data_IF_775170291009
#
_entry.id   IF_775170291009
#
_cell.length_a   1.000
_cell.length_b   1.000
_cell.length_c   1.000
_cell.angle_alpha   90.00
_cell.angle_beta   90.00
_cell.angle_gamma   90.00
#
_symmetry.space_group_name_H-M   'P 1'
#
loop_
_entity.id
_entity.type
_entity.pdbx_description
1 polymer ?
#
# COMPACT_ATOMS: atom_id res chain seq x y z
N UNK A 1 -31.20 0.17 -8.63
CA UNK A 1 -31.63 1.16 -7.65
C UNK A 1 -31.45 -0.01 -6.73
N UNK A 2 -31.08 0.16 -5.25
CA UNK A 2 -31.58 -0.73 -4.44
C UNK A 2 -31.72 0.49 -3.31
N UNK A 3 -32.75 0.31 -2.64
CA UNK A 3 -33.60 1.53 -1.82
C UNK A 3 -33.62 0.95 -0.36
N UNK A 4 -32.93 1.48 1.04
CA UNK A 4 -32.99 0.50 2.20
C UNK A 4 -33.87 0.96 2.99
N UNK A 5 -35.09 0.35 3.60
CA UNK A 5 -35.64 0.74 4.63
C UNK A 5 -35.66 0.31 5.83
N UNK A 6 -34.78 1.60 6.12
CA UNK A 6 -34.92 1.04 7.96
C UNK A 6 -35.86 1.41 8.88
N UNK A 7 -35.95 -0.25 9.77
CA UNK A 7 -37.01 -0.13 10.63
C UNK A 7 -37.24 0.12 11.72
N UNK A 8 -37.18 0.74 12.92
CA UNK A 8 -37.36 0.84 14.20
C UNK A 8 -37.54 -0.40 15.14
N UNK A 9 -36.86 -0.76 15.79
CA UNK A 9 -37.05 -2.46 15.79
C UNK A 9 -36.77 -3.21 15.11
N UNK A 10 -36.47 -3.41 14.08
CA UNK A 10 -36.25 -4.53 13.31
C UNK A 10 -37.39 -5.15 13.02
N UNK A 11 -37.42 -6.38 12.11
CA UNK A 11 -38.47 -7.22 11.93
C UNK A 11 -38.28 -8.67 12.70
N UNK A 12 -39.91 -8.76 13.39
CA UNK A 12 -39.80 -9.55 14.58
C UNK A 12 -39.71 -10.69 14.78
N UNK A 13 -39.17 -11.97 13.71
CA UNK A 13 -38.90 -13.28 13.03
C UNK A 13 -37.89 -13.43 13.77
N UNK A 14 -38.71 -14.86 14.23
CA UNK A 14 -37.80 -15.72 15.14
C UNK A 14 -36.00 -15.86 15.07
N UNK A 15 -35.26 -15.40 15.80
CA UNK A 15 -33.86 -15.56 15.32
C UNK A 15 -33.21 -16.78 15.63
N UNK A 16 -32.58 -17.39 14.39
CA UNK A 16 -32.02 -18.44 13.67
C UNK A 16 -30.09 -18.20 13.41
N UNK A 17 -30.09 -19.26 14.31
CA UNK A 17 -28.17 -18.82 14.52
C UNK A 17 -28.29 -17.12 14.77
N UNK A 18 -28.84 -16.77 15.66
CA UNK A 18 -28.50 -15.05 16.04
C UNK A 18 -29.26 -14.45 15.24
N UNK A 19 -29.26 -14.67 13.73
CA UNK A 19 -29.94 -13.95 12.92
C UNK A 19 -31.37 -13.61 12.85
N UNK A 20 -31.80 -12.59 12.83
CA UNK A 20 -33.42 -13.16 11.81
C UNK A 20 -33.52 -12.39 10.71
N UNK A 21 -32.24 -13.09 9.56
CA UNK A 21 -32.77 -12.67 8.00
C UNK A 21 -32.79 -14.27 7.72
N UNK A 22 -33.36 -14.22 6.46
CA UNK A 22 -33.42 -15.45 5.81
C UNK A 22 -32.55 -15.74 4.91
N UNK A 23 -32.63 -17.18 4.84
CA UNK A 23 -31.40 -18.14 4.02
C UNK A 23 -32.73 -18.72 2.62
N UNK A 24 -32.81 -18.49 2.01
CA UNK A 24 -33.44 -18.79 0.94
C UNK A 24 -33.02 -19.85 -0.03
N UNK A 25 -32.04 -20.33 0.23
CA UNK A 25 -31.49 -21.56 -0.50
C UNK A 25 -31.34 -22.82 0.68
N UNK A 26 -31.66 -22.55 2.29
CA UNK A 26 -31.95 -23.03 3.13
C UNK A 26 -32.87 -23.55 3.92
N UNK A 27 -33.98 -22.78 3.31
CA UNK A 27 -35.47 -22.75 3.79
C UNK A 27 -35.97 -22.10 5.25
N UNK A 28 -34.77 -21.54 5.88
CA UNK A 28 -34.77 -21.21 7.40
C UNK A 28 -34.62 -19.83 7.32
N UNK A 29 -35.17 -19.09 8.67
CA UNK A 29 -34.56 -17.88 9.10
C UNK A 29 -35.82 -16.80 8.45
N UNK A 30 -35.90 -15.52 9.37
CA UNK A 30 -37.53 -14.29 8.80
C UNK A 30 -38.71 -15.43 8.43
N UNK A 31 -39.06 -14.99 7.68
CA UNK A 31 -40.63 -15.18 7.58
C UNK A 31 -41.15 -16.18 6.84
N UNK A 32 -40.59 -17.85 7.60
CA UNK A 32 -41.03 -19.31 7.62
C UNK A 32 -40.01 -19.32 6.41
N UNK A 33 -38.56 -19.16 6.12
CA UNK A 33 -37.43 -19.54 5.43
C UNK A 33 -37.66 -18.70 3.94
N UNK A 34 -38.13 -18.45 3.52
CA UNK A 34 -39.36 -18.18 2.10
C UNK A 34 -38.88 -16.41 1.81
N UNK A 35 -39.14 -16.23 0.27
CA UNK A 35 -38.91 -14.66 -0.43
C UNK A 35 -40.69 -14.32 0.50
N UNK A 36 -40.71 -13.50 0.49
CA UNK A 36 -41.48 -12.48 0.49
C UNK A 36 -42.59 -12.35 -0.82
N UNK A 37 -43.41 -12.54 -0.64
CA UNK A 37 -44.74 -12.22 -1.55
C UNK A 37 -45.48 -10.47 -1.51
N UNK A 38 -46.23 -10.30 -1.99
CA UNK A 38 -46.82 -9.40 -2.25
C UNK A 38 -47.70 -9.31 -1.13
N UNK A 39 -48.27 -8.46 -0.25
CA UNK A 39 -49.59 -8.64 0.70
C UNK A 39 -48.74 -9.14 2.31
N UNK A 40 -47.66 -9.80 2.64
CA UNK A 40 -46.89 -10.38 3.40
C UNK A 40 -47.10 -9.11 4.41
N UNK A 41 -47.39 -9.29 5.71
CA UNK A 41 -47.48 -9.20 6.89
C UNK A 41 -46.09 -9.31 7.43
N UNK A 42 -44.97 -8.44 7.79
CA UNK A 42 -43.63 -8.77 8.32
C UNK A 42 -44.39 -7.93 10.05
N UNK A 43 -44.53 -9.14 11.55
CA UNK A 43 -44.03 -8.57 12.39
C UNK A 43 -42.87 -7.62 12.99
N UNK A 44 -43.18 -6.35 13.61
CA UNK A 44 -42.26 -5.53 13.73
C UNK A 44 -41.91 -6.00 15.52
N UNK A 45 -40.36 -5.53 15.87
CA UNK A 45 -39.61 -5.20 16.69
C UNK A 45 -40.26 -4.08 17.55
N UNK A 46 -39.99 -4.51 19.06
CA UNK A 46 -40.06 -3.40 20.04
C UNK A 46 -39.29 -2.21 19.49
N UNK A 47 -39.68 -0.96 19.29
CA UNK A 47 -38.88 0.24 18.82
C UNK A 47 -37.93 0.31 20.30
N UNK A 48 -36.62 -0.04 19.72
CA UNK A 48 -36.03 0.25 20.91
C UNK A 48 -36.00 2.06 20.91
N UNK A 49 -35.83 2.69 22.14
CA UNK A 49 -35.95 4.06 22.92
C UNK A 49 -34.23 4.21 22.80
N UNK A 50 -33.51 4.05 21.77
CA UNK A 50 -32.54 5.24 21.06
C UNK A 50 -32.74 6.32 21.27
N UNK A 51 -31.97 7.30 22.25
CA UNK A 51 -31.73 8.61 21.93
C UNK A 51 -31.55 8.58 20.22
N UNK A 52 -32.10 9.52 19.95
CA UNK A 52 -31.85 10.06 18.49
C UNK A 52 -30.36 10.89 18.62
N UNK A 53 -29.37 9.45 18.08
CA UNK A 53 -28.27 10.22 18.09
C UNK A 53 -28.07 10.84 16.95
N UNK A 54 -27.77 11.95 16.67
CA UNK A 54 -27.30 12.57 15.48
C UNK A 54 -26.11 12.00 14.45
N UNK A 55 -26.36 11.37 14.62
CA UNK A 55 -25.30 10.48 13.55
C UNK A 55 -25.28 10.97 12.03
N UNK A 56 -23.97 10.90 12.02
CA UNK A 56 -23.79 11.60 10.34
C UNK A 56 -24.45 10.79 9.57
N UNK A 57 -24.54 11.37 8.53
CA UNK A 57 -25.62 10.69 7.18
C UNK A 57 -24.17 9.34 6.88
N UNK A 58 -25.66 8.46 7.06
CA UNK A 58 -25.25 6.95 6.70
C UNK A 58 -24.81 6.49 5.65
N UNK A 59 -23.34 5.73 5.08
CA UNK A 59 -23.01 5.48 3.97
C UNK A 59 -21.57 5.30 3.69
N UNK A 60 -20.66 4.15 3.61
CA UNK A 60 -19.43 4.12 2.83
C UNK A 60 -19.15 5.47 2.53
N UNK A 61 -18.90 6.31 2.86
CA UNK A 61 -17.68 7.23 2.06
C UNK A 61 -16.94 6.54 1.27
N UNK A 62 -16.20 6.96 0.20
CA UNK A 62 -14.49 7.06 -0.59
C UNK A 62 -13.68 7.58 0.95
N UNK A 63 -12.71 6.51 1.25
CA UNK A 63 -11.86 7.19 2.17
C UNK A 63 -11.29 8.03 2.11
N UNK A 64 -10.98 8.58 2.80
CA UNK A 64 -10.45 10.07 2.51
C UNK A 64 -9.80 10.39 2.22
N UNK A 65 -8.31 8.99 1.68
CA UNK A 65 -7.51 8.94 0.56
C UNK A 65 -7.79 9.07 -0.73
N UNK A 66 -8.85 9.03 -0.65
CA UNK A 66 -9.65 8.67 -2.54
C UNK A 66 -9.81 9.77 -2.86
N UNK A 67 -8.84 10.12 -3.96
CA UNK A 67 -9.28 12.12 -4.31
C UNK A 67 -10.19 12.14 -5.68
N UNK A 68 -11.13 11.51 -5.61
CA UNK A 68 -11.96 11.39 -6.34
C UNK A 68 -12.61 13.08 -6.64
N UNK A 69 -12.24 14.18 -6.01
CA UNK A 69 -13.09 15.46 -6.02
C UNK A 69 -12.20 16.17 -7.08
N UNK A 70 -11.58 16.08 -7.84
CA UNK A 70 -10.82 16.76 -9.08
C UNK A 70 -10.47 15.32 -10.73
N UNK A 71 -10.72 14.64 -10.63
CA UNK A 71 -11.09 13.91 -12.33
C UNK A 71 -12.18 13.90 -12.71
N UNK A 72 -12.41 14.80 -13.35
CA UNK A 72 -13.89 14.65 -13.77
C UNK A 72 -14.90 13.62 -13.67
N UNK A 73 -15.59 13.89 -12.75
CA UNK A 73 -16.86 13.11 -12.35
C UNK A 73 -18.24 12.45 -13.99
N UNK A 74 -17.81 13.63 -14.69
CA UNK A 74 -18.62 13.49 -15.93
C UNK A 74 -18.36 12.56 -17.27
N UNK A 75 -17.19 11.89 -17.05
CA UNK A 75 -16.30 10.88 -18.19
C UNK A 75 -15.99 9.20 -17.31
N UNK A 76 -16.40 9.02 -16.18
CA UNK A 76 -16.35 7.91 -15.62
C UNK A 76 -17.29 7.63 -15.11
N UNK A 77 -18.71 8.08 -15.23
CA UNK A 77 -19.68 7.41 -15.26
C UNK A 77 -20.89 7.65 -16.24
N UNK A 78 -20.25 7.31 -17.43
CA UNK A 78 -20.77 7.18 -18.83
C UNK A 78 -20.66 5.60 -19.02
N UNK A 79 -21.84 5.35 -19.29
CA UNK A 79 -22.13 3.86 -19.56
C UNK A 79 -21.60 3.76 -20.54
N UNK A 80 -20.76 2.87 -20.66
CA UNK A 80 -19.51 2.11 -21.95
C UNK A 80 -20.63 0.95 -22.77
N UNK A 81 -21.37 0.62 -22.65
CA UNK A 81 -22.32 -0.28 -22.90
C UNK A 81 -23.87 0.28 -23.33
N UNK A 82 -24.30 0.45 -24.33
CA UNK A 82 -26.36 0.68 -24.38
C UNK A 82 -26.73 0.07 -23.35
N UNK A 83 -27.56 0.65 -21.87
CA UNK A 83 -28.16 0.28 -21.17
C UNK A 83 -27.72 -0.38 -19.65
N UNK A 84 -26.40 0.47 -19.36
CA UNK A 84 -25.79 0.65 -18.08
C UNK A 84 -26.08 1.79 -18.24
N UNK A 85 -26.05 1.64 -16.40
CA UNK A 85 -26.24 2.93 -16.05
C UNK A 85 -24.90 3.51 -15.20
N UNK A 86 -23.78 3.32 -15.48
CA UNK A 86 -22.65 3.50 -15.23
C UNK A 86 -21.23 2.59 -15.15
N UNK A 87 -19.67 3.16 -15.11
CA UNK A 87 -18.49 2.37 -15.48
C UNK A 87 -18.00 2.43 -14.08
N UNK A 88 -17.85 1.37 -13.50
CA UNK A 88 -16.76 1.17 -12.49
C UNK A 88 -15.63 0.83 -12.47
N UNK A 89 -14.73 1.84 -12.51
CA UNK A 89 -12.82 1.69 -12.95
C UNK A 89 -11.83 0.61 -11.51
N UNK A 90 -11.29 -0.17 -11.84
CA UNK A 90 -10.75 -0.74 -10.79
C UNK A 90 -9.06 -1.10 -11.15
N UNK A 91 -7.71 -0.86 -10.72
CA UNK A 91 -6.44 -1.30 -10.65
C UNK A 91 -6.17 -2.47 -10.66
N UNK A 92 -5.37 -3.42 -11.35
CA UNK A 92 -5.28 -4.66 -11.67
C UNK A 92 -3.72 -4.99 -11.61
N UNK A 93 -3.15 -5.90 -10.73
CA UNK A 93 -1.54 -6.09 -11.27
C UNK A 93 -2.05 -7.93 -12.09
N UNK A 94 -0.71 -8.08 -12.74
CA UNK A 94 -1.59 -9.42 -13.43
C UNK A 94 -1.08 -10.38 -12.61
N UNK A 95 -2.13 -11.63 -13.29
CA UNK A 95 -2.47 -12.81 -12.38
C UNK A 95 -1.11 -13.43 -12.59
N UNK A 96 -1.17 -14.57 -11.85
CA UNK A 96 0.06 -15.16 -11.84
C UNK A 96 -0.14 -16.45 -13.48
N UNK A 97 -1.08 -16.63 -13.75
CA UNK A 97 -1.17 -17.49 -14.92
C UNK A 97 -1.16 -16.20 -16.23
N UNK A 98 -1.54 -14.80 -15.99
CA UNK A 98 -1.35 -13.99 -17.04
C UNK A 98 -0.82 -14.46 -18.26
N UNK A 99 0.18 -14.92 -18.53
CA UNK A 99 1.17 -15.47 -19.57
C UNK A 99 0.42 -16.82 -20.26
N UNK A 100 -0.46 -17.28 -19.99
CA UNK A 100 -0.96 -18.62 -20.34
C UNK A 100 -2.43 -17.87 -21.13
N UNK A 101 -2.77 -16.47 -21.28
CA UNK A 101 -3.57 -15.73 -22.12
C UNK A 101 -3.14 -15.58 -23.14
N UNK A 102 -4.22 -15.81 -24.18
CA UNK A 102 -3.92 -14.72 -26.16
C UNK A 102 -3.75 -13.12 -26.10
N UNK A 103 -2.76 -12.93 -26.95
CA UNK A 103 -2.49 -11.12 -26.94
C UNK A 103 -3.85 -10.53 -26.95
N UNK A 104 -4.81 -11.19 -27.94
CA UNK A 104 -6.49 -10.46 -28.02
C UNK A 104 -7.21 -11.10 -27.09
N UNK A 105 -6.82 -12.33 -25.98
CA UNK A 105 -7.52 -11.92 -23.96
C UNK A 105 -6.73 -10.90 -23.78
N UNK A 106 -5.41 -10.59 -23.66
CA UNK A 106 -4.92 -9.46 -22.97
C UNK A 106 -5.94 -7.92 -23.43
N UNK A 107 -5.57 -8.12 -24.44
CA UNK A 107 -5.73 -6.69 -25.49
C UNK A 107 -7.47 -6.18 -25.14
N UNK A 108 -8.25 -7.53 -25.30
CA UNK A 108 -9.65 -7.22 -24.51
C UNK A 108 -10.17 -6.93 -22.92
N UNK A 109 -9.35 -7.93 -22.01
CA UNK A 109 -8.96 -7.50 -20.82
C UNK A 109 -8.95 -6.19 -20.32
N UNK A 110 -7.96 -5.53 -21.07
CA UNK A 110 -7.84 -4.04 -20.77
C UNK A 110 -8.12 -2.94 -21.06
N UNK A 111 -8.78 -3.19 -22.87
CA UNK A 111 -9.52 -1.99 -23.48
C UNK A 111 -11.22 -2.02 -23.20
N UNK A 112 -11.68 -3.63 -22.58
CA UNK A 112 -13.35 -3.71 -23.24
C UNK A 112 -13.97 -3.42 -21.67
N UNK A 113 -14.93 -2.88 -21.86
CA UNK A 113 -16.31 -2.54 -20.25
C UNK A 113 -16.53 -4.24 -19.99
N UNK A 114 -16.53 -4.64 -18.94
CA UNK A 114 -16.98 -5.86 -18.46
C UNK A 114 -18.56 -5.71 -17.92
N UNK A 115 -19.65 -6.05 -18.60
CA UNK A 115 -20.96 -6.26 -17.45
C UNK A 115 -20.89 -7.08 -16.41
N UNK A 116 -21.14 -6.44 -15.33
CA UNK A 116 -21.48 -7.45 -14.34
C UNK A 116 -22.85 -7.81 -14.48
N UNK A 117 -23.34 -8.92 -14.43
CA UNK A 117 -23.96 -10.20 -14.53
C UNK A 117 -25.16 -9.95 -13.47
N UNK A 118 -26.21 -10.29 -13.58
CA UNK A 118 -27.08 -10.53 -12.60
C UNK A 118 -26.88 -11.67 -11.71
N UNK A 119 -25.92 -12.52 -12.03
CA UNK A 119 -25.17 -13.83 -11.04
C UNK A 119 -24.45 -13.54 -10.41
N UNK A 120 -24.26 -12.59 -10.28
CA UNK A 120 -23.03 -11.70 -9.44
C UNK A 120 -23.44 -11.43 -7.77
N UNK A 121 -22.70 -11.86 -6.60
CA UNK A 121 -23.20 -12.24 -5.39
C UNK A 121 -21.70 -11.53 -4.48
N UNK A 122 -21.82 -11.50 -3.40
CA UNK A 122 -20.92 -11.41 -2.36
C UNK A 122 -19.61 -12.89 -2.51
N UNK A 123 -20.04 -13.64 -3.14
CA UNK A 123 -19.07 -14.77 -3.34
C UNK A 123 -18.46 -14.20 -4.60
N UNK A 124 -18.97 -13.61 -5.67
CA UNK A 124 -18.21 -12.95 -6.81
C UNK A 124 -18.77 -12.51 -7.96
N UNK A 125 -17.76 -11.26 -8.66
CA UNK A 125 -18.62 -10.56 -9.78
C UNK A 125 -18.63 -11.22 -11.25
N UNK A 126 -19.55 -11.84 -11.42
CA UNK A 126 -19.70 -12.53 -12.54
C UNK A 126 -19.90 -11.72 -13.65
N UNK A 127 -18.61 -11.38 -14.76
CA UNK A 127 -18.77 -10.51 -15.78
C UNK A 127 -18.95 -11.27 -17.15
N UNK A 128 -19.70 -10.34 -18.05
CA UNK A 128 -19.56 -10.63 -19.77
C UNK A 128 -19.13 -9.65 -20.37
N UNK A 129 -18.61 -9.94 -21.41
CA UNK A 129 -17.77 -10.00 -22.35
C UNK A 129 -16.95 -10.47 -23.68
N UNK A 130 -16.17 -10.15 -24.12
CA UNK A 130 -15.28 -11.18 -24.83
C UNK A 130 -14.83 -12.27 -24.35
N UNK A 131 -14.99 -13.16 -24.91
CA UNK A 131 -14.71 -14.53 -24.33
C UNK A 131 -12.65 -14.32 -24.72
N UNK A 132 -11.87 -14.76 -22.66
CA UNK A 132 -10.81 -14.32 -22.80
C UNK A 132 -9.80 -15.97 -23.24
N UNK A 133 -9.56 -15.95 -24.02
CA UNK A 133 -8.64 -17.63 -24.39
C UNK A 133 -7.73 -17.75 -24.10
N UNK A 134 -7.15 -18.93 -23.96
CA UNK A 134 -5.88 -19.20 -23.58
C UNK A 134 -5.25 -20.03 -24.51
N UNK A 135 -3.38 -19.73 -24.28
CA UNK A 135 -2.80 -20.49 -25.33
C UNK A 135 -2.36 -21.70 -24.77
N UNK A 136 -2.58 -22.51 -23.92
CA UNK A 136 -2.68 -23.59 -23.65
C UNK A 136 -3.83 -23.47 -22.69
N UNK A 137 -4.37 -25.24 -22.69
CA UNK A 137 -5.44 -26.07 -21.62
C UNK A 137 -4.88 -26.50 -20.18
N UNK A 138 -4.67 -25.47 -19.90
CA UNK A 138 -3.60 -25.76 -18.26
C UNK A 138 -5.09 -26.00 -17.41
N UNK A 139 -4.83 -27.71 -17.03
CA UNK A 139 -5.81 -28.02 -15.96
C UNK A 139 -4.54 -27.41 -14.52
N UNK A 140 -5.27 -26.96 -13.68
CA UNK A 140 -4.71 -26.33 -12.37
C UNK A 140 -5.32 -27.02 -11.49
N UNK A 141 -4.47 -27.73 -10.62
CA UNK A 141 -4.79 -27.90 -9.51
C UNK A 141 -5.31 -26.87 -8.77
N UNK A 142 -6.38 -27.37 -7.36
CA UNK A 142 -6.76 -25.96 -6.44
C UNK A 142 -5.66 -25.18 -5.73
N UNK A 143 -5.69 -24.37 -5.72
CA UNK A 143 -4.54 -23.44 -4.87
C UNK A 143 -4.90 -22.71 -4.11
N UNK A 144 -4.65 -22.02 -3.23
CA UNK A 144 -4.89 -20.65 -2.47
C UNK A 144 -5.01 -19.36 -3.52
N UNK A 145 -6.63 -18.98 -2.91
CA UNK A 145 -7.00 -17.74 -3.77
C UNK A 145 -7.37 -16.30 -2.12
N UNK A 146 -7.43 -15.65 -3.02
CA UNK A 146 -7.66 -14.04 -1.91
C UNK A 146 -8.88 -13.39 -2.96
N UNK A 147 -9.36 -12.55 -2.00
CA UNK A 147 -10.51 -11.51 -2.72
C UNK A 147 -9.82 -10.95 -3.41
N UNK A 148 -10.34 -10.41 -4.81
CA UNK A 148 -9.77 -9.37 -5.63
C UNK A 148 -9.08 -10.73 -7.00
N UNK A 149 -8.81 -11.84 -6.90
CA UNK A 149 -8.67 -12.43 -7.35
C UNK A 149 -9.40 -12.70 -8.88
N UNK A 150 -9.21 -12.53 -10.08
CA UNK A 150 -9.72 -12.41 -11.34
C UNK A 150 -9.64 -13.72 -12.21
N UNK A 151 -10.45 -15.03 -11.79
CA UNK A 151 -10.52 -15.89 -11.99
C UNK A 151 -11.00 -15.99 -13.13
N UNK A 152 -10.73 -17.00 -14.43
CA UNK A 152 -11.12 -17.17 -16.00
C UNK A 152 -11.47 -18.69 -15.82
N UNK A 153 -12.84 -18.97 -16.02
CA UNK A 153 -13.09 -20.48 -16.45
C UNK A 153 -13.09 -20.52 -17.75
N UNK A 154 -13.62 -22.26 -17.89
CA UNK A 154 -13.18 -22.65 -19.45
C UNK A 154 -14.45 -21.42 -20.45
N UNK A 155 -15.11 -21.13 -20.17
CA UNK A 155 -15.98 -19.97 -21.18
C UNK A 155 -15.41 -19.09 -20.88
N UNK A 156 -14.38 -18.42 -20.58
CA UNK A 156 -13.25 -17.36 -21.20
C UNK A 156 -14.12 -16.02 -20.08
N UNK A 157 -14.68 -16.33 -19.48
CA UNK A 157 -15.65 -15.00 -18.53
C UNK A 157 -15.27 -15.11 -16.92
N UNK A 158 -14.87 -13.50 -17.08
CA UNK A 158 -14.11 -13.59 -15.85
C UNK A 158 -15.08 -13.56 -14.66
N UNK A 159 -14.44 -13.48 -13.14
CA UNK A 159 -15.03 -13.83 -11.90
C UNK A 159 -13.97 -13.21 -11.32
N UNK A 160 -14.43 -12.00 -10.60
CA UNK A 160 -14.00 -11.34 -9.62
C UNK A 160 -14.62 -11.63 -8.32
N UNK A 161 -13.29 -12.59 -7.71
CA UNK A 161 -13.85 -13.42 -6.05
C UNK A 161 -13.59 -12.05 -5.20
N UNK A 162 -14.88 -12.39 -4.38
CA UNK A 162 -15.07 -10.68 -3.63
C UNK A 162 -14.68 -12.02 -2.44
N UNK A 163 -15.81 -11.01 -0.96
CA UNK A 163 -15.14 -11.41 0.88
C UNK A 163 -15.79 -12.63 0.69
N UNK A 164 -16.81 -13.27 0.33
CA UNK A 164 -17.21 -14.46 0.48
C UNK A 164 -16.53 -15.57 -0.29
N UNK A 165 -15.96 -15.07 -0.92
CA UNK A 165 -14.82 -16.17 -1.97
C UNK A 165 -15.00 -17.56 -1.46
N UNK A 166 -14.83 -18.66 -2.17
CA UNK A 166 -14.14 -19.78 -1.69
C UNK A 166 -12.61 -19.42 -1.43
N UNK A 167 -11.53 -19.80 -0.64
CA UNK A 167 -10.17 -19.67 -0.07
C UNK A 167 -9.45 -20.99 -0.92
N UNK A 168 -10.07 -21.95 -1.90
CA UNK A 168 -9.01 -22.35 -2.91
C UNK A 168 -9.92 -22.43 -4.33
N UNK A 169 -9.02 -22.66 -5.62
CA UNK A 169 -9.37 -22.52 -7.02
C UNK A 169 -8.93 -23.43 -8.01
N UNK A 170 -9.15 -23.61 -8.98
CA UNK A 170 -8.28 -24.12 -9.94
C UNK A 170 -8.16 -23.44 -11.10
N UNK A 171 -9.37 -22.51 -11.38
CA UNK A 171 -9.23 -22.06 -12.68
C UNK A 171 -8.16 -20.92 -12.93
N UNK A 172 -7.41 -19.83 -14.03
CA UNK A 172 -6.44 -19.44 -14.16
C UNK A 172 -6.84 -17.89 -13.94
N UNK A 173 -5.89 -17.50 -13.60
CA UNK A 173 -6.31 -16.13 -12.80
C UNK A 173 -5.81 -15.09 -13.91
N UNK A 174 -6.12 -14.06 -14.46
CA UNK A 174 -5.82 -13.13 -15.40
C UNK A 174 -4.91 -12.01 -14.85
N UNK A 175 -5.66 -11.86 -13.76
CA UNK A 175 -5.42 -10.55 -12.78
C UNK A 175 -5.91 -10.57 -11.44
N UNK A 176 -5.50 -9.83 -10.26
CA UNK A 176 -5.58 -9.62 -9.09
C UNK A 176 -6.16 -7.80 -8.66
N UNK A 177 -7.51 -7.76 -8.95
CA UNK A 177 -7.46 -6.27 -8.25
C UNK A 177 -7.15 -6.01 -6.91
N UNK A 178 -6.14 -5.33 -6.65
CA UNK A 178 -5.96 -4.74 -5.18
C UNK A 178 -6.81 -4.52 -4.76
N UNK A 179 -6.35 -4.31 -3.14
CA UNK A 179 -7.04 -3.93 -1.92
C UNK A 179 -7.06 -2.71 -2.04
N UNK A 180 -6.98 -2.00 -2.55
CA UNK A 180 -7.13 -0.26 -2.11
C UNK A 180 -8.43 -0.31 -2.85
N UNK A 181 -8.33 -1.08 -3.99
CA UNK A 181 -10.09 -0.69 -4.89
C UNK A 181 -11.09 -1.97 -4.60
N UNK A 182 -11.02 -2.39 -3.60
CA UNK A 182 -12.10 -3.36 -3.54
C UNK A 182 -13.72 -3.37 -2.63
N UNK A 183 -13.36 -1.88 -2.39
CA UNK A 183 -14.16 -1.02 -1.85
C UNK A 183 -15.30 -0.46 -3.04
N UNK A 184 -14.64 0.08 -4.43
CA UNK A 184 -15.22 0.31 -5.56
C UNK A 184 -16.32 -1.28 -5.97
N UNK A 185 -15.50 -1.66 -5.77
CA UNK A 185 -16.15 -3.41 -6.41
C UNK A 185 -17.68 -3.72 -5.65
N UNK A 186 -17.16 -3.58 -3.77
CA UNK A 186 -18.41 -3.89 -3.31
C UNK A 186 -19.57 -2.77 -3.74
N UNK A 187 -19.17 -2.06 -4.15
CA UNK A 187 -20.07 -1.07 -4.06
C UNK A 187 -20.91 -0.75 -5.75
N UNK A 188 -20.24 -1.88 -6.79
CA UNK A 188 -20.54 -1.64 -8.24
C UNK A 188 -22.34 -2.40 -7.96
N UNK A 189 -22.62 -1.71 -9.09
CA UNK A 189 -24.10 -2.21 -9.14
C UNK A 189 -24.02 -3.56 -10.33
N UNK A 190 -25.61 -4.12 -10.28
CA UNK A 190 -25.70 -5.57 -10.92
C UNK A 190 -26.07 -4.22 -12.29
N UNK A 191 -25.68 -5.61 -13.70
CA UNK A 191 -26.27 -4.59 -14.77
C UNK A 191 -25.22 -3.36 -15.03
N UNK A 192 -24.41 -2.89 -14.38
CA UNK A 192 -23.41 -1.64 -14.76
C UNK A 192 -22.16 -2.14 -14.99
N UNK A 193 -21.42 -1.82 -15.95
CA UNK A 193 -19.82 -1.97 -16.56
C UNK A 193 -18.63 -1.82 -15.59
N UNK A 194 -17.91 -2.86 -15.48
CA UNK A 194 -16.48 -2.50 -14.73
C UNK A 194 -15.22 -2.15 -16.12
N UNK A 195 -14.34 -1.67 -16.12
CA UNK A 195 -13.40 -1.39 -16.64
C UNK A 195 -12.20 -1.98 -15.76
N UNK A 196 -11.03 -2.41 -16.49
CA UNK A 196 -9.62 -2.49 -15.44
C UNK A 196 -8.73 -1.79 -15.66
N UNK A 197 -7.80 -1.35 -15.00
CA UNK A 197 -6.29 -0.48 -15.41
C UNK A 197 -5.72 -1.37 -14.90
N UNK A 198 -4.11 -1.37 -15.86
CA UNK A 198 -3.44 -1.57 -15.36
C UNK A 198 -2.79 -0.99 -14.48
N UNK A 199 -2.26 -2.00 -12.95
CA UNK A 199 -1.31 -1.38 -12.11
C UNK A 199 0.13 -1.83 -11.64
N UNK A 200 1.02 -1.14 -11.05
CA UNK A 200 2.46 -2.09 -10.50
C UNK A 200 1.91 -2.20 -9.43
N UNK A 201 2.81 -3.27 -8.98
CA UNK A 201 2.60 -3.76 -7.52
C UNK A 201 2.94 -2.45 -6.17
N UNK A 202 3.82 -1.24 -7.21
CA UNK A 202 4.00 -0.07 -6.34
C UNK A 202 2.86 0.55 -5.99
N UNK A 203 1.92 0.62 -7.38
CA UNK A 203 0.76 1.32 -7.05
C UNK A 203 -0.34 0.73 -6.36
N UNK A 204 -0.02 -0.74 -6.11
CA UNK A 204 -1.08 -1.61 -5.29
C UNK A 204 -0.67 -1.60 -3.58
N UNK A 205 0.86 -0.76 -3.43
CA UNK A 205 1.67 -0.76 -2.25
C UNK A 205 1.13 0.91 -1.60
N UNK A 206 1.22 1.55 -2.53
CA UNK A 206 0.94 2.91 -2.49
C UNK A 206 0.06 3.48 -2.33
N UNK A 207 -0.24 4.70 -1.52
CA UNK A 207 -1.68 4.89 -0.68
C UNK A 207 -2.47 4.55 0.37
N UNK A 208 -1.69 3.48 1.40
CA UNK A 208 -2.00 2.51 2.42
C UNK A 208 -2.33 3.40 3.27
N UNK A 209 -3.55 3.08 4.00
CA UNK A 209 -4.18 4.23 4.75
C UNK A 209 -3.95 4.60 6.21
N UNK A 210 -2.35 3.98 6.19
CA UNK A 210 -1.58 4.68 7.44
C UNK A 210 -0.32 5.24 7.21
N UNK A 211 -0.29 6.19 6.00
CA UNK A 211 0.95 7.04 5.63
C UNK A 211 0.90 8.10 6.69
N UNK A 212 -0.25 8.92 7.03
CA UNK A 212 -0.49 10.12 7.50
C UNK A 212 -0.74 9.73 9.00
N UNK A 213 -1.21 8.61 9.32
CA UNK A 213 -0.80 8.36 10.99
C UNK A 213 0.33 7.71 11.28
N UNK A 214 1.08 7.41 10.59
CA UNK A 214 2.57 7.26 10.54
C UNK A 214 3.52 8.34 10.85
N UNK A 215 2.62 9.39 10.17
CA UNK A 215 3.61 10.82 10.21
C UNK A 215 3.50 11.26 11.61
N UNK A 216 2.20 10.78 12.23
CA UNK A 216 2.18 11.42 14.25
C UNK A 216 3.43 10.85 14.72
N UNK A 217 4.12 9.42 14.04
CA UNK A 217 4.96 8.70 15.19
C UNK A 217 6.19 8.68 15.11
N UNK A 218 6.67 9.14 13.77
CA UNK A 218 8.19 9.26 13.62
C UNK A 218 8.33 10.81 13.87
N UNK A 219 9.31 11.21 13.49
CA UNK A 219 10.05 12.61 13.45
C UNK A 219 10.89 13.02 12.20
N UNK A 220 10.81 12.32 10.99
CA UNK A 220 11.50 12.28 9.89
C UNK A 220 10.70 11.37 9.06
N UNK A 221 10.34 11.50 7.48
CA UNK A 221 9.84 11.12 6.66
C UNK A 221 10.63 11.66 5.50
N UNK A 222 10.77 10.14 4.65
CA UNK A 222 11.79 10.21 3.55
C UNK A 222 10.64 9.96 2.40
N UNK A 223 10.38 11.26 1.95
CA UNK A 223 9.13 11.34 0.19
C UNK A 223 9.80 10.83 -0.63
N UNK A 224 9.00 10.26 -1.05
CA UNK A 224 9.53 9.21 -2.81
C UNK A 224 8.83 10.97 -3.75
N UNK A 225 10.44 11.26 -4.83
CA UNK A 225 10.25 11.42 -5.74
C UNK A 225 10.02 11.92 -6.81
N UNK A 226 9.43 10.51 -7.45
CA UNK A 226 8.57 10.78 -8.51
C UNK A 226 9.11 9.27 -9.62
N UNK A 227 10.42 8.82 -9.28
CA UNK A 227 11.03 7.75 -10.09
C UNK A 227 10.54 6.17 -9.56
N UNK A 228 10.92 5.46 -8.57
CA UNK A 228 10.83 4.52 -7.86
C UNK A 228 8.94 4.16 -7.54
N UNK A 229 8.72 5.39 -7.20
CA UNK A 229 7.35 5.42 -6.52
C UNK A 229 7.02 6.98 -6.21
N UNK A 230 5.69 7.26 -5.76
CA UNK A 230 4.78 8.84 -5.92
C UNK A 230 4.66 9.25 -7.17
N UNK A 231 3.46 9.94 -7.43
CA UNK A 231 2.79 10.81 -8.38
C UNK A 231 3.10 12.25 -7.34
N UNK A 232 2.66 13.40 -8.57
CA UNK A 232 2.49 14.69 -7.68
C UNK A 232 1.48 14.40 -7.01
N UNK A 233 0.85 13.94 -6.75
CA UNK A 233 0.00 14.44 -6.24
C UNK A 233 -0.06 13.88 -4.64
N UNK A 234 -0.27 12.74 -4.96
CA UNK A 234 0.74 11.80 -3.70
C UNK A 234 1.92 12.26 -2.81
N UNK A 235 2.75 13.17 -3.34
CA UNK A 235 4.11 13.71 -3.07
C UNK A 235 3.67 15.10 -2.11
N UNK A 236 2.44 16.02 -2.93
CA UNK A 236 1.77 17.00 -2.51
C UNK A 236 1.53 16.76 -1.03
N UNK A 237 0.86 15.84 -1.11
CA UNK A 237 -0.41 15.78 0.00
C UNK A 237 0.63 14.95 1.60
N UNK A 238 1.23 13.98 0.85
CA UNK A 238 2.39 13.59 1.94
C UNK A 238 3.38 14.59 2.52
N UNK A 239 3.64 15.42 2.02
CA UNK A 239 4.07 17.22 2.02
C UNK A 239 3.85 17.60 3.24
N UNK A 240 1.83 17.62 2.44
CA UNK A 240 1.42 18.21 3.79
C UNK A 240 0.58 18.18 4.97
N UNK A 241 0.85 16.98 4.76
CA UNK A 241 0.30 15.90 5.85
C UNK A 241 1.70 15.89 7.16
N UNK A 242 3.14 15.89 6.38
CA UNK A 242 4.39 16.00 7.78
C UNK A 242 4.49 17.64 7.96
N UNK A 243 4.39 18.75 7.25
CA UNK A 243 3.82 19.86 7.71
C UNK A 243 3.10 19.98 8.56
N UNK A 244 1.61 19.81 8.72
CA UNK A 244 1.27 19.53 9.71
C UNK A 244 1.15 18.79 11.41
N UNK A 245 1.61 17.92 10.63
CA UNK A 245 2.39 17.17 11.46
C UNK A 245 4.04 17.66 12.89
N UNK A 246 4.92 18.28 11.58
CA UNK A 246 5.47 19.24 11.90
C UNK A 246 6.49 17.92 12.38
N UNK A 247 6.55 17.19 11.14
CA UNK A 247 7.49 15.66 10.54
C UNK A 247 8.70 16.49 9.49
N UNK A 248 9.82 16.25 10.31
CA UNK A 248 10.94 16.14 9.56
C UNK A 248 10.88 16.21 7.59
N UNK A 249 11.10 16.87 6.90
CA UNK A 249 10.66 16.09 5.30
C UNK A 249 11.88 16.28 4.80
N UNK A 250 12.43 14.86 4.04
CA UNK A 250 13.55 14.28 3.22
C UNK A 250 13.05 13.47 2.43
N UNK A 251 14.21 14.03 1.17
CA UNK A 251 14.44 13.30 -0.20
C UNK A 251 14.34 11.67 0.11
N UNK A 252 13.68 11.06 -1.01
CA UNK A 252 13.76 9.78 -0.95
C UNK A 252 14.01 9.03 -2.13
N UNK A 253 15.24 9.61 -2.74
CA UNK A 253 15.93 9.50 -4.67
C UNK A 253 16.11 8.08 -4.42
N UNK A 254 15.63 7.63 -5.75
CA UNK A 254 15.96 6.47 -6.28
C UNK A 254 16.61 6.07 -7.79
N UNK A 255 16.93 4.63 -8.48
CA UNK A 255 17.12 4.81 -9.90
C UNK A 255 15.73 4.76 -10.64
N UNK A 256 15.90 5.41 -11.52
CA UNK A 256 14.20 5.57 -12.42
C UNK A 256 14.15 3.92 -13.49
N UNK A 257 13.04 3.56 -12.49
CA UNK A 257 12.96 1.64 -12.02
C UNK A 257 11.18 1.14 -11.71
N UNK A 258 10.19 2.21 -11.97
CA UNK A 258 9.16 2.00 -11.05
C UNK A 258 8.89 0.57 -11.21
N UNK A 259 9.01 0.22 -12.23
CA UNK A 259 8.42 -1.48 -12.71
C UNK A 259 8.91 -2.22 -11.33
N UNK A 260 10.29 -2.21 -10.88
CA UNK A 260 10.76 -3.01 -9.68
C UNK A 260 11.04 -2.00 -8.28
N UNK A 261 10.23 -1.48 -8.41
CA UNK A 261 10.39 -0.36 -7.20
C UNK A 261 11.30 0.24 -7.14
N UNK A 262 12.13 0.91 -7.36
CA UNK A 262 13.53 0.70 -7.93
C UNK A 262 14.57 0.17 -6.56
N UNK A 263 14.20 -1.39 -7.10
CA UNK A 263 14.93 -2.62 -6.05
C UNK A 263 15.97 -3.09 -6.78
N UNK A 264 15.84 -2.28 -8.03
CA UNK A 264 17.10 -3.50 -9.24
C UNK A 264 18.67 -2.53 -9.29
N UNK A 265 19.43 -2.78 -9.64
CA UNK A 265 20.80 -1.93 -9.38
C UNK A 265 21.18 -1.78 -10.91
N UNK A 266 21.68 -0.33 -10.70
CA UNK A 266 22.11 0.00 -11.92
C UNK A 266 23.71 0.67 -11.92
N UNK A 267 24.31 0.15 -13.28
CA UNK A 267 25.40 0.77 -13.24
C UNK A 267 25.29 2.27 -14.11
N UNK A 268 24.94 3.60 -13.57
CA UNK A 268 25.31 5.01 -14.09
C UNK A 268 26.88 5.49 -14.08
N UNK A 269 27.21 6.05 -15.26
CA UNK A 269 28.10 7.10 -14.74
C UNK A 269 28.09 8.28 -13.44
N UNK A 270 28.71 8.78 -12.87
CA UNK A 270 28.82 9.89 -11.76
C UNK A 270 27.98 11.32 -12.50
N UNK A 271 28.08 10.97 -13.40
CA UNK A 271 27.11 12.51 -14.09
C UNK A 271 25.74 12.39 -14.48
N UNK A 272 25.21 10.88 -14.74
CA UNK A 272 24.01 10.21 -14.56
C UNK A 272 23.62 10.64 -13.23
N UNK A 273 24.06 9.92 -12.26
CA UNK A 273 23.72 9.58 -10.80
C UNK A 273 23.92 11.08 -10.29
N UNK A 274 24.40 12.11 -10.53
CA UNK A 274 24.60 13.73 -10.22
C UNK A 274 23.34 14.29 -10.40
N UNK A 275 23.05 13.87 -12.29
CA UNK A 275 21.75 14.60 -12.73
C UNK A 275 20.56 13.94 -12.05
N UNK A 276 20.24 13.02 -11.77
CA UNK A 276 19.10 11.91 -11.62
C UNK A 276 18.81 12.41 -9.77
N UNK A 277 19.65 12.48 -8.96
CA UNK A 277 19.52 13.21 -7.61
C UNK A 277 19.27 14.72 -7.55
N UNK A 278 19.27 15.53 -8.63
CA UNK A 278 19.25 16.94 -8.62
C UNK A 278 18.05 16.94 -9.03
N UNK A 279 17.19 16.02 -10.51
CA UNK A 279 15.96 16.17 -10.59
C UNK A 279 15.23 16.08 -9.53
N UNK A 280 15.39 15.14 -9.22
CA UNK A 280 14.65 14.28 -7.69
C UNK A 280 14.43 15.04 -6.75
N UNK A 281 15.47 15.96 -6.07
CA UNK A 281 15.31 16.82 -5.18
C UNK A 281 14.18 18.57 -5.57
N UNK A 282 14.99 18.97 -6.78
CA UNK A 282 14.16 19.65 -7.54
C UNK A 282 12.95 19.63 -7.26
N UNK A 283 12.07 18.23 -7.66
CA UNK A 283 10.94 17.84 -7.91
C UNK A 283 10.09 18.08 -6.08
N UNK A 284 10.95 17.44 -5.62
CA UNK A 284 10.42 17.60 -4.05
C UNK A 284 10.66 19.41 -3.96
N UNK A 285 11.85 19.46 -3.68
CA UNK A 285 11.38 20.92 -3.23
C UNK A 285 10.64 22.25 -3.22
N UNK A 286 10.66 21.98 -5.10
CA UNK A 286 9.23 22.60 -5.07
C UNK A 286 8.24 22.57 -4.65
N UNK A 287 7.59 21.02 -4.18
CA UNK A 287 6.16 20.86 -3.63
C UNK A 287 6.51 21.59 -2.17
N UNK A 288 7.36 21.06 -1.51
CA UNK A 288 7.73 21.21 0.05
C UNK A 288 8.09 23.16 0.04
N UNK A 289 8.48 23.78 -0.74
CA UNK A 289 8.36 24.93 -0.47
C UNK A 289 7.22 25.74 -0.82
N UNK A 290 6.20 25.35 -1.66
CA UNK A 290 4.87 25.55 -1.91
C UNK A 290 4.05 25.89 -1.09
N UNK A 291 4.49 24.73 0.25
CA UNK A 291 3.55 24.17 1.59
C UNK A 291 4.57 25.37 2.52
N UNK A 292 5.29 25.72 2.03
CA UNK A 292 6.10 27.07 3.41
C UNK A 292 7.13 26.11 4.10
N UNK A 293 7.65 25.21 3.65
CA UNK A 293 8.56 24.08 4.19
C UNK A 293 10.09 24.28 3.32
N UNK A 294 10.94 23.27 4.13
CA UNK A 294 12.10 22.86 3.38
C UNK A 294 12.07 21.55 3.33
N UNK A 295 12.82 20.81 2.32
CA UNK A 295 13.53 19.51 2.19
C UNK A 295 14.66 19.39 3.36
N UNK A 296 15.21 18.70 4.47
CA UNK A 296 16.09 19.03 5.48
C UNK A 296 17.00 17.87 5.32
N UNK A 297 17.01 16.69 4.80
CA UNK A 297 17.46 15.41 4.18
C UNK A 297 17.36 14.90 3.05
N UNK A 298 18.45 13.64 2.92
CA UNK A 298 18.27 13.19 1.71
C UNK A 298 18.58 11.62 2.19
N UNK A 299 17.64 10.34 2.15
CA UNK A 299 18.11 9.11 1.95
C UNK A 299 17.75 8.47 0.94
N UNK A 300 19.00 7.68 0.43
CA UNK A 300 18.57 7.31 -0.97
C UNK A 300 17.83 5.76 -0.85
N UNK A 301 17.30 5.40 -2.03
CA UNK A 301 15.87 4.30 -1.73
C UNK A 301 16.53 3.26 -2.17
N UNK A 302 15.53 1.89 -1.91
CA UNK A 302 16.24 0.82 -2.27
C UNK A 302 17.82 0.36 -3.11
N UNK A 303 17.68 0.22 -3.80
CA UNK A 303 18.82 -0.47 -4.43
C UNK A 303 20.06 0.97 -4.52
N UNK A 304 19.83 2.02 -5.28
CA UNK A 304 20.86 2.80 -4.12
C UNK A 304 20.73 3.06 -3.40
N UNK A 305 20.37 3.14 -2.43
CA UNK A 305 20.90 2.59 -1.24
C UNK A 305 21.70 1.89 -0.59
N UNK A 306 21.31 0.64 -1.23
CA UNK A 306 22.46 -0.62 -0.95
C UNK A 306 23.67 -0.69 -1.73
N UNK A 307 23.69 -0.26 -2.85
CA UNK A 307 24.86 0.59 -3.65
C UNK A 307 25.79 1.33 -2.94
N UNK A 308 25.07 2.39 -2.87
CA UNK A 308 26.15 3.32 -2.23
C UNK A 308 26.43 3.20 -1.11
N UNK A 309 25.88 2.26 -0.21
CA UNK A 309 26.19 1.59 0.80
C UNK A 309 27.68 1.46 0.73
N UNK A 310 28.10 0.70 -0.24
CA UNK A 310 29.04 -0.41 -0.16
C UNK A 310 30.16 0.29 -1.61
N UNK A 311 29.94 1.03 -2.29
CA UNK A 311 30.09 1.47 -3.64
C UNK A 311 30.63 2.92 -3.75
N UNK A 312 32.50 3.44 -3.56
CA UNK A 312 32.62 4.60 -2.93
C UNK A 312 32.24 5.64 -4.41
N UNK A 313 32.32 5.16 -5.78
CA UNK A 313 32.48 5.87 -6.34
C UNK A 313 31.07 6.41 -6.82
N UNK A 314 30.27 5.43 -6.42
CA UNK A 314 28.56 5.76 -6.26
C UNK A 314 28.16 7.11 -5.05
N UNK A 315 28.86 6.49 -4.22
CA UNK A 315 28.84 7.10 -2.78
C UNK A 315 29.02 8.92 -3.04
N UNK A 316 30.23 8.78 -3.46
CA UNK A 316 30.93 9.91 -4.00
C UNK A 316 29.86 11.38 -5.02
N UNK A 317 29.41 10.26 -5.84
CA UNK A 317 28.33 11.00 -6.69
C UNK A 317 27.07 11.36 -6.20
N UNK A 318 26.40 10.13 -5.26
CA UNK A 318 24.93 10.79 -4.70
C UNK A 318 25.55 12.34 -4.04
N UNK A 319 26.85 12.02 -3.00
CA UNK A 319 27.52 13.02 -1.71
C UNK A 319 27.40 14.78 -2.80
N UNK A 320 28.01 14.66 -4.14
CA UNK A 320 28.39 15.98 -5.01
C UNK A 320 27.35 16.27 -5.05
N UNK A 321 26.10 15.60 -5.77
CA UNK A 321 25.06 16.02 -5.73
C UNK A 321 24.13 16.93 -4.94
N UNK A 322 24.53 15.84 -3.82
CA UNK A 322 23.73 16.41 -2.39
C UNK A 322 24.14 17.91 -2.04
N UNK A 323 25.55 18.09 -2.30
CA UNK A 323 25.99 19.42 -1.68
C UNK A 323 26.01 20.48 -2.65
N UNK A 324 25.71 20.14 -3.72
CA UNK A 324 26.00 20.96 -4.99
C UNK A 324 24.16 21.45 -5.11
N UNK A 325 23.16 21.16 -4.58
CA UNK A 325 21.79 21.24 -4.51
C UNK A 325 21.76 22.47 -3.45
N UNK A 326 22.02 21.75 -1.93
CA UNK A 326 22.30 22.76 -0.91
C UNK A 326 23.19 21.61 0.29
N UNK A 327 24.53 22.62 1.11
CA UNK A 327 25.42 22.02 1.52
C UNK A 327 24.22 21.74 3.05
N UNK A 328 23.12 22.23 3.30
CA UNK A 328 22.86 22.35 4.66
C UNK A 328 22.16 21.05 4.92
N UNK A 329 22.19 20.13 3.50
CA UNK A 329 21.26 19.08 3.82
C UNK A 329 21.68 17.67 4.18
N UNK A 330 21.24 17.21 5.33
CA UNK A 330 21.71 15.98 6.07
C UNK A 330 21.69 14.57 4.74
N UNK A 331 22.29 13.91 5.31
CA UNK A 331 22.13 12.20 4.34
C UNK A 331 22.10 11.12 5.49
N UNK A 332 21.14 10.53 5.25
CA UNK A 332 20.83 9.10 6.07
C UNK A 332 21.55 8.08 5.48
N UNK A 333 22.09 7.44 6.12
CA UNK A 333 22.71 6.60 4.89
C UNK A 333 23.21 5.14 6.32
N UNK A 334 23.41 3.93 6.07
CA UNK A 334 23.84 2.64 6.96
C UNK A 334 24.88 3.15 7.61
N UNK A 335 24.68 2.58 8.86
CA UNK A 335 25.81 2.46 9.65
C UNK A 335 27.27 2.23 8.98
N UNK A 336 28.56 2.98 8.99
CA UNK A 336 29.55 2.28 8.91
C UNK A 336 29.85 1.90 6.88
N UNK A 337 29.10 2.38 6.43
CA UNK A 337 28.55 2.70 5.01
C UNK A 337 29.87 3.66 4.21
N UNK A 338 30.02 3.58 2.61
CA UNK A 338 30.70 4.09 2.15
C UNK A 338 30.09 5.51 1.88
N UNK A 339 28.81 5.70 1.80
CA UNK A 339 27.87 6.39 2.11
C UNK A 339 28.27 7.67 3.05
N UNK A 340 28.57 6.76 4.35
CA UNK A 340 28.86 7.50 4.93
C UNK A 340 29.93 8.55 5.31
N UNK A 341 30.97 7.28 5.07
CA UNK A 341 32.88 7.98 4.59
C UNK A 341 32.66 8.89 3.68
N UNK A 342 31.98 8.73 2.46
CA UNK A 342 31.74 10.07 1.45
C UNK A 342 31.28 11.08 1.96
N UNK A 343 29.84 11.46 3.08
CA UNK A 343 29.33 13.01 3.74
C UNK A 343 30.63 13.08 4.57
N UNK A 344 31.23 11.97 5.41
CA UNK A 344 31.96 13.08 5.97
C UNK A 344 33.23 13.75 5.50
N UNK A 345 33.92 12.95 4.76
CA UNK A 345 34.80 13.49 3.51
C UNK A 345 34.17 14.82 2.96
N UNK A 346 33.52 15.04 2.59
CA UNK A 346 32.98 16.08 1.64
C UNK A 346 32.37 17.16 2.89
N UNK A 347 32.46 17.21 3.98
CA UNK A 347 31.75 18.34 4.90
C UNK A 347 30.10 18.03 5.16
N UNK A 348 29.38 17.28 4.50
CA UNK A 348 27.85 16.80 4.66
C UNK A 348 27.86 16.37 5.90
N UNK A 349 26.77 16.65 6.15
CA UNK A 349 25.92 16.07 7.53
C UNK A 349 25.85 14.71 7.28
N UNK A 350 26.43 13.66 7.82
CA UNK A 350 25.95 12.57 8.09
C UNK A 350 25.21 12.05 9.18
N UNK A 351 23.70 11.07 8.73
CA UNK A 351 23.32 10.63 9.57
C UNK A 351 23.04 9.29 9.86
N UNK A 352 23.86 8.78 10.72
CA UNK A 352 23.55 6.91 10.57
C UNK A 352 22.38 6.32 11.02
N UNK A 353 21.92 5.55 9.92
CA UNK A 353 20.57 4.90 10.30
C UNK A 353 20.89 3.43 10.20
N UNK A 354 20.45 2.79 11.28
CA UNK A 354 20.10 1.43 11.37
C UNK A 354 18.23 0.46 11.22
N UNK A 355 19.03 -0.38 10.93
CA UNK A 355 17.25 -1.06 10.89
C UNK A 355 16.93 -2.45 12.08
N UNK A 356 15.98 -2.26 12.49
CA UNK A 356 15.80 -3.19 14.18
C UNK A 356 15.46 -4.34 13.42
N UNK A 357 14.14 -4.78 12.26
CA UNK A 357 14.22 -5.99 11.99
C UNK A 357 14.98 -6.72 10.38
N UNK A 358 16.14 -5.98 10.53
CA UNK A 358 17.18 -6.77 9.68
C UNK A 358 18.34 -7.55 10.07
N UNK A 359 18.99 -8.48 10.08
CA UNK A 359 20.54 -9.02 9.85
C UNK A 359 20.84 -8.49 9.65
N UNK A 360 22.42 -8.86 10.18
CA UNK A 360 23.50 -7.74 10.31
C UNK A 360 24.76 -8.87 10.25
N UNK A 361 25.73 -8.49 8.90
CA UNK A 361 27.01 -8.81 8.98
C UNK A 361 27.59 -8.63 9.93
N UNK A 362 28.93 -9.08 10.65
CA UNK A 362 30.33 -8.80 11.06
C UNK A 362 30.96 -7.45 11.02
N UNK A 363 30.51 -7.17 9.52
CA UNK A 363 31.02 -5.71 8.77
C UNK A 363 30.56 -4.84 8.74
N UNK A 364 29.11 -4.90 10.07
CA UNK A 364 27.71 -3.75 9.64
C UNK A 364 27.22 -4.18 8.81
N UNK A 365 27.46 -4.41 7.46
CA UNK A 365 25.99 -4.60 6.27
C UNK A 365 25.19 -5.40 6.40
N UNK A 366 23.72 -5.12 6.01
CA UNK A 366 22.77 -5.93 5.88
C UNK A 366 22.70 -7.52 5.35
N UNK A 367 22.36 -8.29 5.85
CA UNK A 367 21.72 -9.71 5.11
C UNK A 367 20.94 -9.36 4.15
N UNK A 368 21.51 -9.98 2.75
CA UNK A 368 20.78 -10.08 1.58
C UNK A 368 19.33 -10.74 2.33
N UNK A 369 18.11 -9.69 1.46
CA UNK A 369 16.59 -10.12 2.25
C UNK A 369 16.32 -11.30 1.56
N UNK A 370 17.03 -12.37 0.64
CA UNK A 370 16.87 -13.64 0.36
C UNK A 370 17.23 -14.55 1.03
N UNK A 371 17.85 -14.40 1.98
CA UNK A 371 18.60 -15.11 2.64
C UNK A 371 17.69 -15.65 3.98
N UNK A 372 17.97 -16.96 4.44
CA UNK A 372 16.92 -17.51 5.59
C UNK A 372 17.40 -16.35 7.03
N UNK A 373 16.38 -16.05 7.73
CA UNK A 373 16.74 -14.92 8.95
C UNK A 373 17.70 -13.65 8.45
N UNK A 374 17.44 -13.00 7.35
CA UNK A 374 17.66 -11.85 6.93
C UNK A 374 16.37 -10.71 7.51
N UNK A 375 15.57 -11.20 7.96
CA UNK A 375 14.27 -10.51 8.26
C UNK A 375 14.52 -10.85 9.97
N UNK A 376 13.93 -10.11 10.77
CA UNK A 376 13.02 -10.57 12.19
C UNK A 376 11.89 -10.11 11.89
N UNK A 377 10.80 -11.53 12.45
CA UNK A 377 9.45 -11.27 11.78
C UNK A 377 8.63 -10.94 13.50
N UNK A 378 9.78 -11.34 14.42
CA UNK A 378 9.01 -11.30 16.19
C UNK A 378 9.48 -10.12 16.75
N UNK A 379 7.74 -9.22 16.87
CA UNK A 379 8.43 -7.67 16.77
C UNK A 379 8.55 -7.41 18.43
N UNK A 380 8.83 -8.31 19.20
CA UNK A 380 9.23 -7.99 20.92
C UNK A 380 10.46 -8.67 20.48
N UNK A 381 11.39 -9.34 20.28
CA UNK A 381 13.33 -9.69 19.62
C UNK A 381 12.87 -8.13 18.72
N UNK A 382 12.20 -7.64 18.11
CA UNK A 382 12.77 -6.32 17.44
C UNK A 382 12.57 -5.25 17.93
N UNK A 383 11.93 -4.76 18.86
CA UNK A 383 11.53 -4.14 19.84
C UNK A 383 13.00 -4.29 21.05
N UNK A 384 13.15 -5.12 21.62
CA UNK A 384 13.97 -5.73 22.77
C UNK A 384 15.38 -5.19 21.79
N UNK A 385 15.77 -5.39 21.05
CA UNK A 385 17.18 -5.05 19.82
C UNK A 385 16.97 -3.72 19.62
N UNK A 386 16.20 -2.78 19.47
CA UNK A 386 16.08 -1.37 19.32
C UNK A 386 16.21 -0.65 20.10
N UNK A 387 15.78 -1.19 21.27
CA UNK A 387 16.30 -0.42 22.48
C UNK A 387 17.66 -0.64 23.38
N UNK A 388 18.61 -1.80 22.75
CA UNK A 388 20.15 -2.30 22.85
C UNK A 388 20.85 -1.59 21.94
N UNK A 389 19.82 -1.36 20.55
CA UNK A 389 20.98 -0.48 19.94
C UNK A 389 21.17 0.78 20.44
N UNK A 390 19.86 1.54 20.65
CA UNK A 390 20.22 2.80 21.30
C UNK A 390 21.20 2.80 22.53
N UNK A 391 20.58 1.88 23.74
CA UNK A 391 21.52 2.16 24.47
C UNK A 391 22.89 1.86 24.38
N UNK A 392 23.13 0.89 24.00
CA UNK A 392 24.86 -0.06 23.92
C UNK A 392 25.79 0.39 22.34
N UNK A 393 24.87 1.46 21.40
CA UNK A 393 25.41 1.74 20.15
C UNK A 393 26.54 0.53 19.54
N UNK A 394 25.12 -0.48 19.36
CA UNK A 394 26.18 -1.74 18.98
C UNK A 394 24.98 -2.67 18.50
N UNK A 395 24.97 -3.93 17.40
CA UNK A 395 23.65 -5.11 17.47
C UNK A 395 24.52 -5.61 17.42
N UNK A 396 23.97 -7.51 17.12
CA UNK A 396 24.79 -8.44 17.27
C UNK A 396 24.30 -9.22 15.93
N UNK A 397 25.47 -9.06 15.01
CA UNK A 397 25.75 -9.95 14.31
C UNK A 397 24.71 -10.80 14.15
N UNK A 398 24.41 -12.08 12.36
CA UNK A 398 23.84 -13.12 12.72
C UNK A 398 24.70 -14.53 12.74
N UNK A 399 26.32 -14.28 13.19
CA UNK A 399 27.05 -15.58 13.12
C UNK A 399 27.22 -15.20 15.13
N UNK A 400 26.69 -13.99 15.46
CA UNK A 400 26.64 -14.02 16.97
C UNK A 400 27.45 -12.91 18.03
N UNK A 401 28.33 -12.25 16.80
CA UNK A 401 29.23 -11.31 16.91
C UNK A 401 29.15 -10.15 17.39
N UNK A 402 29.26 -8.99 18.26
CA UNK A 402 28.96 -7.80 18.64
C UNK A 402 29.57 -7.00 17.81
N UNK A 403 28.42 -5.78 16.64
CA UNK A 403 29.23 -5.14 16.11
C UNK A 403 28.85 -3.85 16.99
N UNK A 404 30.36 -2.67 15.98
CA UNK A 404 29.58 -1.45 17.05
C UNK A 404 28.73 -0.81 15.90
N UNK A 405 27.85 -0.02 16.12
CA UNK A 405 27.11 0.36 15.34
C UNK A 405 26.71 2.29 15.48
N UNK A 406 26.84 3.77 15.18
CA UNK A 406 26.60 4.49 15.72
C UNK A 406 25.16 5.01 15.80
N UNK A 407 24.46 4.85 16.19
CA UNK A 407 22.75 4.74 16.22
C UNK A 407 22.33 6.17 16.18
N UNK A 408 21.72 6.88 15.24
CA UNK A 408 21.17 8.41 15.10
C UNK A 408 19.67 8.28 14.84
N UNK A 409 19.55 7.27 13.58
CA UNK A 409 18.03 7.22 13.40
C UNK A 409 17.70 5.56 13.08
N UNK A 410 16.47 5.31 13.20
CA UNK A 410 16.09 4.31 13.55
C UNK A 410 14.88 3.91 12.10
N UNK A 411 15.16 3.41 10.80
CA UNK A 411 14.36 3.11 10.05
C UNK A 411 13.02 2.04 10.56
N UNK A 412 11.90 2.56 10.12
CA UNK A 412 10.71 2.17 10.43
C UNK A 412 9.64 1.62 9.36
N UNK A 413 9.82 0.43 8.62
CA UNK A 413 8.92 0.16 7.57
C UNK A 413 7.37 0.54 7.37
N UNK A 414 6.76 0.92 6.12
CA UNK A 414 5.65 1.40 5.89
C UNK A 414 5.09 0.30 5.28
N UNK A 415 5.55 -0.72 4.71
CA UNK A 415 5.00 -1.01 3.41
C UNK A 415 4.23 -2.64 4.35
N UNK A 416 4.39 -2.91 5.69
CA UNK A 416 3.40 -3.99 6.32
C UNK A 416 1.86 -3.78 6.92
N UNK A 417 1.10 -4.14 6.42
CA UNK A 417 -0.17 -4.26 6.86
C UNK A 417 -0.21 -3.61 9.18
N UNK A 418 0.65 -4.65 9.69
CA UNK A 418 1.42 -4.36 10.96
C UNK A 418 2.22 -3.20 11.52
N UNK A 419 2.84 -2.19 10.34
CA UNK A 419 3.41 -1.25 10.75
C UNK A 419 3.18 -0.07 11.27
N UNK A 420 1.86 0.46 11.43
CA UNK A 420 1.55 1.12 12.18
C UNK A 420 1.18 0.84 13.41
N UNK A 421 1.00 -0.41 13.97
CA UNK A 421 0.35 -0.65 15.07
C UNK A 421 2.15 -1.10 15.46
N UNK A 422 2.94 -1.62 14.84
CA UNK A 422 3.84 -1.82 15.61
C UNK A 422 4.74 -0.18 15.84
N UNK A 423 4.77 0.59 15.01
CA UNK A 423 5.41 2.54 15.08
C UNK A 423 4.68 2.53 16.20
N UNK A 424 3.31 2.36 16.98
CA UNK A 424 2.97 2.84 17.99
C UNK A 424 3.49 2.33 19.11
N UNK A 425 3.25 0.90 18.90
CA UNK A 425 4.31 0.29 19.90
C UNK A 425 5.90 0.31 20.32
N UNK A 426 6.50 0.81 19.25
CA UNK A 426 8.18 1.57 19.44
C UNK A 426 8.07 2.68 20.25
N UNK A 427 7.11 3.79 19.51
CA UNK A 427 7.13 4.74 20.15
C UNK A 427 6.65 4.95 21.95
N UNK A 428 5.34 4.27 22.07
CA UNK A 428 5.00 3.84 23.75
C UNK A 428 6.22 3.10 24.70
N UNK A 429 7.33 2.32 23.91
CA UNK A 429 8.11 1.82 24.25
C UNK A 429 9.30 2.89 24.59
N UNK A 430 9.66 3.74 23.83
CA UNK A 430 10.93 4.47 23.88
C UNK A 430 10.29 5.26 24.73
N UNK A 431 9.18 6.13 24.90
CA UNK A 431 8.73 6.59 25.89
C UNK A 431 8.06 6.42 26.71
N UNK A 432 8.12 5.19 27.55
CA UNK A 432 8.34 4.66 28.57
C UNK A 432 9.40 4.70 29.36
N UNK A 433 10.46 4.48 28.40
CA UNK A 433 12.02 4.31 28.61
C UNK A 433 13.05 5.36 28.94
N UNK A 434 11.85 6.39 29.17
CA UNK A 434 12.42 8.12 28.97
C UNK A 434 13.28 8.33 27.38
N UNK A 435 13.29 8.00 26.66
CA UNK A 435 13.77 8.00 25.39
C UNK A 435 13.15 9.36 24.10
N UNK A 436 13.43 10.75 24.49
CA UNK A 436 13.20 11.52 23.32
C UNK A 436 13.38 10.82 21.63
N UNK A 437 11.76 11.21 21.07
CA UNK A 437 11.94 10.66 19.67
C UNK A 437 11.76 12.20 18.63
N UNK A 438 13.16 12.88 18.29
CA UNK A 438 12.90 14.18 17.65
C UNK A 438 13.74 14.11 16.39
N UNK A 439 13.99 15.09 15.39
CA UNK A 439 14.49 14.95 13.84
C UNK A 439 15.58 15.00 14.72
N UNK A 440 16.84 14.06 13.73
CA UNK A 440 18.14 14.35 14.12
C UNK A 440 18.66 15.54 13.63
N UNK A 441 18.09 16.76 12.82
CA UNK A 441 17.96 17.92 12.33
C UNK A 441 17.41 18.95 13.05
N UNK A 442 16.85 19.44 13.93
CA UNK A 442 16.41 20.06 15.14
C UNK A 442 17.71 20.51 15.93
N UNK A 443 17.40 21.77 16.01
CA UNK A 443 18.27 22.37 16.73
C UNK A 443 18.44 22.15 18.33
N UNK A 444 19.50 21.79 19.17
CA UNK A 444 19.63 21.41 20.08
C UNK A 444 18.62 21.80 21.85
#
# INVERSE_FOLDING_TARGET
MRAYIAISGGIDVAPILGSRSTDLKAAFGGLNGRALKDGDQLPLGAPQTAQVLQIPAFGVKAPGWCHFDRTNIVEENKPLLPGAPYTTTVRVLHGPEYACFTASAHESFWSEPWLITPNSNRMGYRLAGAELKRTKNIELLSHAVLPGAIQVPGNGQPIVLMNDAQTTGGYAKIGIVIQADLWRLAQARLASTLRFTECTITDAREGCATDEALLELVSSANIACGWHAGGADEIFNCARWAVQKGTAIGAHPSFNDRGNFGRTEHHLSAAEIHAAILYQLGALSAIVRAQGACVTHVKPHGALYNQAAREPKLAQAVIAAIRDFDPALAVFGLANSALMTAAQQAGVRAVAEVFADRAYRADGSLVPRETPGAILEDEDEVLARTLKMIREQRVQAIDGHWVPLKVQTICLHGDNPHALAFAQRIRAQLDAEGIQVRSALAAS
#
